data_IF_997681699864
#
_entry.id   IF_997681699864
#
_cell.length_a   1.000
_cell.length_b   1.000
_cell.length_c   1.000
_cell.angle_alpha   90.00
_cell.angle_beta   90.00
_cell.angle_gamma   90.00
#
_symmetry.space_group_name_H-M   'P 1'
#
loop_
_entity.id
_entity.type
_entity.pdbx_description
1 polymer ?
#
# COMPACT_ATOMS: atom_id res chain seq x y z
N UNK A 1 6.75 11.72 -4.73
CA UNK A 1 7.75 10.91 -5.14
C UNK A 1 8.48 11.27 -6.36
N UNK A 2 9.74 11.38 -6.71
CA UNK A 2 10.55 11.65 -8.53
C UNK A 2 9.96 9.82 -8.80
N UNK A 3 9.55 10.15 -10.21
CA UNK A 3 9.00 8.79 -11.28
C UNK A 3 10.08 7.96 -11.07
N UNK A 4 11.53 8.57 -11.18
CA UNK A 4 12.73 7.23 -11.75
C UNK A 4 12.43 6.45 -9.82
N UNK A 5 12.39 6.97 -8.97
CA UNK A 5 12.52 6.19 -7.81
C UNK A 5 10.92 5.08 -7.83
N UNK A 6 9.93 5.49 -8.16
CA UNK A 6 8.77 4.74 -8.14
C UNK A 6 9.51 3.64 -9.45
N UNK A 7 9.96 3.59 -10.21
CA UNK A 7 10.36 2.40 -11.28
C UNK A 7 11.28 1.60 -10.86
N UNK A 8 12.14 2.11 -9.87
CA UNK A 8 13.22 1.53 -9.41
C UNK A 8 12.51 0.25 -8.60
N UNK A 9 11.06 1.25 -7.71
CA UNK A 9 10.33 -0.16 -6.43
C UNK A 9 9.94 -1.12 -7.54
N UNK A 10 9.45 -0.42 -8.34
CA UNK A 10 8.52 -1.68 -9.38
C UNK A 10 9.76 -2.67 -10.05
N UNK A 11 10.41 -2.26 -10.37
CA UNK A 11 11.45 -3.35 -10.44
C UNK A 11 11.97 -4.35 -9.99
N UNK A 12 12.33 -3.78 -8.56
CA UNK A 12 13.30 -4.28 -7.28
C UNK A 12 11.17 -5.49 -7.14
N UNK A 13 10.51 -4.54 -7.17
CA UNK A 13 9.42 -5.63 -6.61
C UNK A 13 8.91 -6.82 -7.79
N UNK A 14 9.58 -6.58 -9.23
CA UNK A 14 8.96 -7.77 -10.46
C UNK A 14 10.39 -8.78 -10.08
N UNK A 15 11.37 -8.42 -9.78
CA UNK A 15 12.51 -8.65 -9.23
C UNK A 15 12.30 -9.73 -7.95
N UNK A 16 12.05 -9.43 -7.08
CA UNK A 16 11.70 -9.93 -5.73
C UNK A 16 10.48 -10.90 -5.87
N UNK A 17 8.82 -10.58 -6.16
CA UNK A 17 7.84 -11.30 -6.22
C UNK A 17 8.38 -12.03 -7.78
N UNK A 18 8.91 -12.42 -8.48
CA UNK A 18 9.28 -12.73 -9.88
C UNK A 18 8.23 -12.90 -10.52
N UNK A 19 7.64 -11.56 -10.70
CA UNK A 19 6.54 -10.96 -11.61
C UNK A 19 6.72 -10.65 -12.91
N UNK A 20 6.78 -11.35 -13.96
CA UNK A 20 7.46 -10.76 -15.38
C UNK A 20 6.50 -9.94 -15.72
N UNK A 21 5.31 -9.54 -15.56
CA UNK A 21 4.57 -8.41 -16.21
C UNK A 21 4.65 -7.44 -15.43
N UNK A 22 4.33 -6.12 -16.20
CA UNK A 22 4.46 -5.10 -15.83
C UNK A 22 2.61 -4.43 -14.97
N UNK A 23 2.61 -3.69 -14.08
CA UNK A 23 1.50 -3.26 -13.63
C UNK A 23 0.84 -2.18 -14.43
N UNK A 24 -0.40 -1.89 -14.52
CA UNK A 24 -1.08 -0.28 -15.06
C UNK A 24 -0.85 0.37 -13.34
N UNK A 25 0.03 1.70 -13.41
CA UNK A 25 -0.11 1.57 -11.94
C UNK A 25 -0.72 3.11 -11.88
N UNK A 26 -1.79 3.24 -10.91
CA UNK A 26 -2.82 4.33 -10.33
C UNK A 26 -2.32 5.18 -9.57
N UNK A 27 -1.81 6.36 -9.00
CA UNK A 27 -2.12 6.79 -7.55
C UNK A 27 -3.46 7.03 -7.42
N UNK A 28 -3.31 6.67 -5.64
CA UNK A 28 -4.99 6.61 -5.18
C UNK A 28 -4.92 7.95 -4.37
N UNK A 29 -4.47 8.17 -3.37
CA UNK A 29 -4.49 9.45 -2.99
C UNK A 29 -2.96 9.98 -2.51
N UNK A 30 -2.73 11.46 -2.37
CA UNK A 30 -1.26 11.79 -1.70
C UNK A 30 -1.80 11.95 -0.54
N UNK A 31 -1.02 10.99 0.13
CA UNK A 31 -1.27 10.89 2.13
C UNK A 31 -0.09 11.49 2.80
N UNK A 32 -0.27 12.47 3.40
CA UNK A 32 0.76 13.34 3.97
C UNK A 32 2.29 12.83 4.68
N UNK A 33 1.53 10.85 4.77
CA UNK A 33 3.02 10.41 5.71
C UNK A 33 3.16 9.02 4.08
N UNK A 34 2.27 8.56 3.55
CA UNK A 34 2.92 7.72 2.45
C UNK A 34 1.74 8.21 1.26
N UNK A 35 3.03 7.72 0.20
CA UNK A 35 2.15 7.73 -1.49
C UNK A 35 1.57 6.47 -1.40
N UNK A 36 0.48 6.35 -2.10
CA UNK A 36 0.11 5.21 -2.15
C UNK A 36 -0.41 4.85 -3.26
N UNK A 37 -0.16 3.87 -4.23
CA UNK A 37 -0.46 3.17 -5.24
C UNK A 37 -1.30 2.21 -5.54
N UNK A 38 -1.68 1.91 -6.30
CA UNK A 38 -2.59 0.45 -7.49
C UNK A 38 -1.70 0.07 -8.29
N UNK A 39 -1.80 -1.14 -7.74
CA UNK A 39 -0.61 -1.76 -9.05
C UNK A 39 -1.66 -2.79 -9.28
N UNK A 40 -2.34 -2.57 -11.08
CA UNK A 40 -3.00 -3.41 -11.22
C UNK A 40 -2.54 -4.43 -12.80
N UNK A 41 -2.00 -5.55 -12.45
CA UNK A 41 -1.59 -6.72 -13.49
C UNK A 41 -2.77 -7.33 -14.42
N UNK A 42 -2.07 -7.66 -15.83
CA UNK A 42 -3.10 -8.06 -16.45
C UNK A 42 -4.09 -9.43 -16.47
N UNK A 43 -3.28 -9.79 -15.52
CA UNK A 43 -4.58 -11.14 -15.24
C UNK A 43 -5.45 -11.06 -13.83
N UNK A 44 -5.76 -9.34 -13.79
CA UNK A 44 -6.76 -9.19 -12.98
C UNK A 44 -6.37 -8.93 -11.44
N UNK A 45 -5.27 -9.40 -11.34
CA UNK A 45 -4.48 -8.91 -9.95
C UNK A 45 -4.22 -7.61 -9.88
N UNK A 46 -4.17 -7.60 -8.18
CA UNK A 46 -4.41 -6.04 -7.89
C UNK A 46 -3.78 -6.15 -6.45
N UNK A 47 -2.95 -5.11 -6.45
CA UNK A 47 -2.15 -4.99 -5.32
C UNK A 47 -2.35 -3.44 -4.56
N UNK A 48 -2.17 -3.27 -3.62
CA UNK A 48 -1.32 -1.38 -2.95
C UNK A 48 -0.49 -1.83 -2.62
N UNK A 49 0.50 -0.47 -2.93
CA UNK A 49 2.35 -0.26 -2.88
C UNK A 49 1.39 1.20 -2.12
N UNK A 50 2.57 1.05 -0.70
CA UNK A 50 2.55 2.09 0.43
C UNK A 50 4.44 2.79 0.55
N UNK A 51 4.59 3.53 0.06
CA UNK A 51 5.75 4.16 0.14
C UNK A 51 5.74 5.34 0.85
N UNK A 52 6.94 5.27 2.39
CA UNK A 52 6.67 6.07 3.34
C UNK A 52 7.75 7.13 2.96
N UNK A 53 7.06 8.35 3.54
CA UNK A 53 7.87 9.78 2.89
C UNK A 53 8.92 10.25 3.93
N UNK A 54 9.20 9.47 5.53
CA UNK A 54 9.74 9.97 6.01
C UNK A 54 10.65 8.72 6.82
N UNK A 55 11.51 9.08 7.75
CA UNK A 55 11.48 7.90 8.74
C UNK A 55 10.51 7.38 10.18
N UNK A 56 9.68 8.94 10.05
CA UNK A 56 8.35 8.54 11.34
C UNK A 56 7.28 7.72 10.26
N UNK A 57 6.95 7.80 9.42
CA UNK A 57 6.27 7.09 8.70
C UNK A 57 6.91 5.63 8.21
N UNK A 58 8.17 5.42 8.64
CA UNK A 58 8.62 3.86 8.35
C UNK A 58 8.37 3.39 9.58
N UNK A 59 8.93 3.87 10.52
CA UNK A 59 8.35 3.27 11.87
C UNK A 59 6.94 3.28 12.55
N UNK A 60 6.38 3.59 11.90
CA UNK A 60 4.87 3.92 12.13
C UNK A 60 4.13 2.99 11.54
N UNK A 61 5.11 2.59 10.29
CA UNK A 61 4.40 1.20 9.06
C UNK A 61 4.80 0.03 10.02
N UNK A 62 5.93 -0.06 10.35
CA UNK A 62 6.45 -1.30 11.09
C UNK A 62 5.66 -1.83 12.16
N UNK A 63 4.81 -1.09 12.94
CA UNK A 63 3.91 -1.02 14.14
C UNK A 63 2.21 -1.48 13.40
N UNK A 64 2.06 -0.36 12.53
CA UNK A 64 0.46 -1.24 11.75
C UNK A 64 1.26 -2.51 11.00
N UNK A 65 2.22 -3.20 10.51
CA UNK A 65 1.74 -4.05 9.91
C UNK A 65 1.85 -5.44 10.84
N UNK A 66 2.60 -5.24 11.86
CA UNK A 66 2.53 -6.43 12.88
C UNK A 66 0.84 -6.44 13.76
N UNK A 67 0.66 -5.37 13.67
CA UNK A 67 -0.97 -5.66 14.05
C UNK A 67 -2.11 -6.33 12.82
N UNK A 68 -1.40 -5.87 11.73
CA UNK A 68 -2.06 -6.20 10.60
C UNK A 68 -2.44 -7.86 10.54
N UNK A 69 -0.80 -8.36 10.88
CA UNK A 69 -0.56 -9.86 10.70
C UNK A 69 -1.06 -10.46 11.85
N UNK A 70 -1.14 -9.96 13.15
CA UNK A 70 -1.95 -10.16 14.31
C UNK A 70 -3.29 -10.13 13.99
N UNK A 71 -3.85 -9.46 13.10
CA UNK A 71 -5.97 -9.40 13.03
C UNK A 71 -5.50 -10.39 12.35
N UNK A 72 -5.36 -10.35 10.77
CA UNK A 72 -5.47 -11.28 9.75
C UNK A 72 -5.43 -12.71 10.51
N UNK A 73 -3.94 -13.21 11.60
CA UNK A 73 -4.33 -14.39 12.03
C UNK A 73 -5.26 -14.71 12.84
N UNK A 74 -5.68 -14.04 14.23
CA UNK A 74 -6.53 -14.26 15.09
C UNK A 74 -7.72 -13.79 14.80
N UNK A 75 -8.52 -13.09 13.86
CA UNK A 75 -9.67 -12.91 13.23
C UNK A 75 -9.69 -12.77 11.79
N UNK A 76 -9.84 -14.13 11.70
CA UNK A 76 -10.22 -14.16 9.63
C UNK A 76 -11.02 -14.13 9.15
N UNK A 77 -12.09 -13.68 9.92
CA UNK A 77 -13.56 -13.02 9.65
C UNK A 77 -13.79 -11.49 9.03
N UNK A 78 -12.48 -10.88 9.78
CA UNK A 78 -12.40 -9.17 9.47
C UNK A 78 -11.74 -9.34 7.77
N UNK A 79 -12.35 -8.42 7.09
CA UNK A 79 -11.38 -8.10 6.26
C UNK A 79 -10.05 -7.08 6.42
N UNK A 80 -9.16 -7.97 6.86
CA UNK A 80 -7.93 -6.75 6.40
C UNK A 80 -7.06 -7.79 5.94
N UNK A 81 -6.45 -6.29 4.74
CA UNK A 81 -5.02 -6.67 3.82
C UNK A 81 -4.26 -7.61 4.30
N UNK A 82 -3.85 -8.59 3.43
CA UNK A 82 -2.32 -9.27 3.99
C UNK A 82 -1.30 -8.42 3.13
N UNK A 83 -0.33 -8.70 4.02
CA UNK A 83 1.37 -8.57 3.91
C UNK A 83 1.45 -9.20 2.93
N UNK A 84 1.72 -8.79 1.39
CA UNK A 84 2.46 -9.74 0.51
C UNK A 84 4.19 -9.19 0.15
N UNK A 85 4.74 -8.19 0.50
CA UNK A 85 6.06 -7.88 0.77
C UNK A 85 6.54 -6.76 1.52
N UNK A 86 7.31 -6.83 2.09
CA UNK A 86 8.07 -5.89 3.34
C UNK A 86 9.53 -5.26 2.86
N UNK A 87 9.42 -4.07 2.54
CA UNK A 87 11.23 -3.50 2.65
C UNK A 87 10.88 -2.64 3.52
N UNK A 88 11.77 -2.28 3.38
CA UNK A 88 12.98 -1.06 4.56
C UNK A 88 11.52 0.39 4.59
N UNK A 89 11.29 0.77 3.41
CA UNK A 89 10.85 2.46 2.82
C UNK A 89 9.10 2.21 2.42
N UNK A 90 9.10 0.45 1.57
CA UNK A 90 7.87 0.50 0.97
C UNK A 90 7.39 -1.09 1.30
N UNK A 91 5.93 -1.15 0.99
CA UNK A 91 5.37 -2.37 1.96
C UNK A 91 4.35 -2.75 0.92
N UNK A 92 3.69 -3.65 0.23
CA UNK A 92 2.97 -4.15 -0.74
C UNK A 92 1.83 -5.21 -0.21
N UNK A 93 0.70 -4.28 -0.15
CA UNK A 93 -0.59 -5.13 0.53
C UNK A 93 -1.40 -5.71 -0.58
N UNK A 94 -2.23 -6.81 -0.27
CA UNK A 94 -3.67 -6.79 -0.79
C UNK A 94 -4.50 -5.81 -1.25
N UNK A 95 -5.00 -6.09 -2.40
CA UNK A 95 -6.08 -4.93 -2.22
C UNK A 95 -7.28 -5.54 -1.87
N UNK A 96 -8.01 -5.20 -1.46
CA UNK A 96 -9.61 -5.17 -0.91
C UNK A 96 -11.01 -4.50 -1.66
N UNK A 97 -10.96 -5.30 -2.35
CA UNK A 97 -12.47 -5.23 -2.76
C UNK A 97 -13.75 -4.54 -1.90
N UNK A 98 -14.29 -3.40 -2.73
CA UNK A 98 -15.80 -3.10 -2.19
C UNK A 98 -14.96 -1.57 -2.30
N UNK A 99 -16.04 -0.79 -1.40
CA UNK A 99 -16.49 0.65 -1.27
C UNK A 99 -16.21 0.79 -0.17
N UNK A 100 -15.37 2.20 0.55
CA UNK A 100 -15.32 2.54 1.84
C UNK A 100 -17.42 3.08 1.98
N UNK A 101 -17.64 3.00 3.46
CA UNK A 101 -19.03 3.18 3.98
C UNK A 101 -18.92 4.57 3.82
N UNK A 102 -19.47 5.67 3.11
CA UNK A 102 -19.35 6.90 3.18
C UNK A 102 -18.44 7.38 2.54
N UNK A 103 -18.58 8.58 1.88
CA UNK A 103 -17.18 10.11 1.34
C UNK A 103 -16.70 10.45 2.71
N UNK A 104 -15.26 10.42 2.51
CA UNK A 104 -14.38 10.83 3.18
C UNK A 104 -14.21 11.98 2.70
N UNK A 105 -14.97 13.06 2.30
CA UNK A 105 -14.45 14.31 1.54
C UNK A 105 -14.93 15.78 2.88
N UNK A 106 -13.43 15.92 3.01
CA UNK A 106 -12.97 17.16 3.34
C UNK A 106 -13.49 18.13 4.48
N UNK A 107 -14.37 17.27 5.79
CA UNK A 107 -14.60 18.41 6.72
C UNK A 107 -13.58 18.14 8.19
N UNK A 108 -12.27 17.05 8.08
CA UNK A 108 -11.65 17.02 9.27
C UNK A 108 -10.22 17.80 9.30
N UNK A 109 -9.90 18.61 8.08
CA UNK A 109 -8.79 19.30 7.78
C UNK A 109 -8.87 20.24 7.63
N UNK A 110 -10.53 21.53 8.18
CA UNK A 110 -10.05 22.98 8.03
C UNK A 110 -10.54 23.38 9.30
N UNK A 111 -10.10 22.63 10.25
CA UNK A 111 -9.53 22.27 11.66
C UNK A 111 -8.12 23.02 11.71
N UNK A 112 -8.14 24.27 12.31
CA UNK A 112 -7.15 25.71 12.31
C UNK A 112 -6.28 26.07 11.24
#
# INVERSE_FOLDING_TARGET
MPPQQLDLILETISLELQIVRNPEVSQLTPGQSHDVYRLEYPDGQRWILRIAKDDFAIRLSRRGRTILKHVKTNQPSLQVPALIYDAVDYTIFEYLDGSPVGSWIKNVLSGR
#
